data_IF_552012334469
#
_entry.id   IF_552012334469
#
_cell.length_a   1.000
_cell.length_b   1.000
_cell.length_c   1.000
_cell.angle_alpha   90.00
_cell.angle_beta   90.00
_cell.angle_gamma   90.00
#
_symmetry.space_group_name_H-M   'P 1'
#
loop_
_entity.id
_entity.type
_entity.pdbx_description
1 polymer ?
#
# COMPACT_ATOMS: atom_id res chain seq x y z
N UNK A 1 14.79 -18.73 -61.26
CA UNK A 1 14.29 -17.68 -61.20
C UNK A 1 13.09 -17.40 -60.57
N UNK A 2 12.70 -17.04 -58.98
CA UNK A 2 11.55 -16.64 -58.29
C UNK A 2 12.51 -16.25 -56.67
N UNK A 3 13.52 -15.77 -56.72
CA UNK A 3 14.21 -15.16 -54.83
C UNK A 3 14.25 -13.89 -55.06
N UNK A 4 14.23 -12.96 -56.30
CA UNK A 4 13.82 -11.59 -55.67
C UNK A 4 12.98 -10.46 -56.18
N UNK A 5 11.84 -11.01 -55.63
CA UNK A 5 10.57 -10.02 -55.39
C UNK A 5 10.20 -9.81 -53.82
N UNK A 6 10.71 -10.13 -52.91
CA UNK A 6 10.39 -9.90 -51.61
C UNK A 6 10.99 -8.95 -50.94
N UNK A 7 12.26 -8.38 -51.66
CA UNK A 7 13.29 -7.47 -50.37
C UNK A 7 13.20 -6.06 -51.45
N UNK A 8 11.92 -5.65 -52.11
CA UNK A 8 11.60 -4.17 -52.75
C UNK A 8 10.47 -3.87 -51.77
N UNK A 9 9.34 -4.56 -51.20
CA UNK A 9 8.74 -4.09 -50.78
C UNK A 9 8.71 -3.84 -48.97
N UNK A 10 9.65 -4.05 -48.20
CA UNK A 10 10.59 -3.59 -47.21
C UNK A 10 10.18 -2.38 -46.91
N UNK A 11 11.06 -1.13 -47.73
CA UNK A 11 11.12 0.05 -47.14
C UNK A 11 9.56 0.58 -47.34
N UNK A 12 8.87 0.55 -48.02
CA UNK A 12 7.15 1.00 -48.28
C UNK A 12 6.35 1.12 -46.84
N UNK A 13 6.87 0.42 -46.19
CA UNK A 13 6.03 0.47 -44.64
C UNK A 13 6.14 0.60 -43.83
N UNK A 14 7.67 1.31 -43.96
CA UNK A 14 8.27 1.94 -42.50
C UNK A 14 8.07 3.12 -42.30
N UNK A 15 6.97 3.88 -43.96
CA UNK A 15 6.98 5.39 -44.26
C UNK A 15 5.73 5.89 -43.70
N UNK A 16 4.59 5.09 -43.17
CA UNK A 16 3.46 5.03 -42.73
C UNK A 16 3.15 5.51 -41.27
N UNK A 17 3.73 5.19 -40.72
CA UNK A 17 3.63 5.99 -39.18
C UNK A 17 4.49 6.95 -38.42
N UNK A 18 4.81 8.05 -39.43
CA UNK A 18 4.50 9.28 -39.02
C UNK A 18 3.18 9.77 -38.96
N UNK A 19 2.38 9.51 -38.11
CA UNK A 19 1.33 10.12 -37.34
C UNK A 19 1.93 11.28 -36.52
N UNK A 20 2.26 12.28 -37.63
CA UNK A 20 2.36 14.06 -37.12
C UNK A 20 0.77 13.91 -35.96
N UNK A 21 1.53 14.44 -34.91
CA UNK A 21 0.51 14.91 -34.06
C UNK A 21 -0.11 15.98 -34.70
N UNK A 22 -1.23 16.43 -35.39
CA UNK A 22 -1.86 17.38 -35.47
C UNK A 22 -1.95 18.01 -34.03
N UNK A 23 -1.38 19.10 -34.11
CA UNK A 23 -1.36 20.19 -33.09
C UNK A 23 -2.28 20.30 -32.24
N UNK A 24 -3.18 20.48 -31.42
CA UNK A 24 -4.51 20.40 -30.91
C UNK A 24 -4.31 21.80 -30.90
N UNK A 25 -5.12 22.66 -31.92
CA UNK A 25 -5.65 23.89 -31.70
C UNK A 25 -6.59 24.47 -30.36
N UNK A 26 -6.02 25.25 -29.47
CA UNK A 26 -6.70 25.48 -28.12
C UNK A 26 -7.30 26.88 -28.42
N UNK A 27 -8.90 26.09 -28.52
CA UNK A 27 -10.43 26.70 -28.87
C UNK A 27 -11.39 27.22 -27.73
N UNK A 28 -11.60 28.07 -27.14
CA UNK A 28 -12.63 28.23 -26.34
C UNK A 28 -13.50 27.04 -25.87
N UNK A 29 -13.67 26.78 -26.69
CA UNK A 29 -14.78 24.96 -26.65
C UNK A 29 -13.51 23.32 -25.74
N UNK A 30 -12.11 23.80 -26.17
CA UNK A 30 -11.26 23.17 -25.52
C UNK A 30 -11.23 23.42 -23.98
N UNK A 31 -10.89 24.88 -23.92
CA UNK A 31 -10.35 25.24 -22.79
C UNK A 31 -11.69 24.98 -21.38
N UNK A 32 -12.86 25.21 -22.32
CA UNK A 32 -14.12 25.11 -21.15
C UNK A 32 -13.91 23.68 -20.63
N UNK A 33 -14.30 22.45 -22.07
CA UNK A 33 -14.22 21.15 -21.72
C UNK A 33 -13.35 20.77 -20.30
N UNK A 34 -11.75 21.15 -20.76
CA UNK A 34 -10.83 20.39 -20.14
C UNK A 34 -11.13 21.04 -18.92
N UNK A 35 -11.89 22.41 -18.69
CA UNK A 35 -11.89 23.08 -16.86
C UNK A 35 -12.88 22.13 -16.86
N UNK A 36 -14.03 21.69 -17.16
CA UNK A 36 -15.21 21.19 -16.97
C UNK A 36 -14.85 19.73 -15.96
N UNK A 37 -13.90 18.62 -16.99
CA UNK A 37 -12.93 17.47 -16.73
C UNK A 37 -12.27 17.96 -15.73
N UNK A 38 -11.44 19.26 -15.92
CA UNK A 38 -11.04 18.84 -14.27
C UNK A 38 -11.51 19.65 -12.68
N UNK A 39 -12.79 20.33 -13.14
CA UNK A 39 -13.44 20.38 -11.89
C UNK A 39 -13.88 19.52 -11.62
N UNK A 40 -14.67 18.33 -12.25
CA UNK A 40 -15.61 17.52 -12.16
C UNK A 40 -14.23 16.35 -11.21
N UNK A 41 -13.05 16.35 -11.43
CA UNK A 41 -12.28 15.10 -11.18
C UNK A 41 -11.67 15.99 -9.66
N UNK A 42 -11.67 17.11 -9.95
CA UNK A 42 -11.18 17.88 -8.43
C UNK A 42 -12.04 17.60 -7.01
N UNK A 43 -13.26 17.65 -7.77
CA UNK A 43 -15.23 17.70 -6.76
C UNK A 43 -15.14 18.87 -6.39
N UNK A 44 -14.93 19.81 -7.37
CA UNK A 44 -15.36 21.39 -7.63
C UNK A 44 -16.47 21.71 -8.62
N UNK A 45 -17.15 22.40 -7.84
CA UNK A 45 -17.93 23.40 -8.88
C UNK A 45 -17.71 24.87 -8.84
N UNK A 46 -17.16 25.19 -10.03
CA UNK A 46 -16.41 26.57 -10.06
C UNK A 46 -17.25 27.21 -10.75
N UNK A 47 -17.52 28.73 -9.59
CA UNK A 47 -18.38 30.15 -10.58
C UNK A 47 -18.15 30.31 -11.57
N UNK A 48 -18.48 31.13 -12.56
CA UNK A 48 -18.06 31.63 -13.89
C UNK A 48 -17.10 32.34 -13.83
N UNK A 49 -16.15 33.12 -12.62
CA UNK A 49 -15.36 33.96 -12.62
C UNK A 49 -14.20 33.31 -12.31
N UNK A 50 -14.24 31.91 -11.31
CA UNK A 50 -13.50 31.01 -11.45
C UNK A 50 -13.24 29.73 -12.54
N UNK A 51 -14.12 29.72 -13.61
CA UNK A 51 -14.04 29.03 -14.83
C UNK A 51 -13.17 29.88 -15.58
N UNK A 52 -13.03 31.55 -15.51
CA UNK A 52 -12.70 32.67 -16.45
C UNK A 52 -10.99 32.45 -16.00
N UNK A 53 -11.20 32.73 -14.96
CA UNK A 53 -9.36 32.54 -14.39
C UNK A 53 -9.00 31.56 -14.35
N UNK A 54 -9.87 30.25 -14.27
CA UNK A 54 -8.66 28.68 -14.39
C UNK A 54 -8.51 28.88 -16.06
N UNK A 55 -9.17 29.23 -17.33
CA UNK A 55 -9.24 29.41 -18.12
C UNK A 55 -7.82 30.49 -19.07
N UNK A 56 -7.82 31.38 -18.43
CA UNK A 56 -6.68 32.22 -18.51
C UNK A 56 -5.54 31.34 -18.11
N UNK A 57 -5.34 30.80 -16.69
CA UNK A 57 -4.24 30.02 -16.67
C UNK A 57 -3.79 29.15 -17.43
N UNK A 58 -4.52 28.06 -18.15
CA UNK A 58 -4.50 26.91 -18.77
C UNK A 58 -4.17 27.70 -20.17
N UNK A 59 -4.71 28.92 -20.92
CA UNK A 59 -4.17 29.39 -21.86
C UNK A 59 -2.59 29.93 -21.68
N UNK A 60 -1.96 30.23 -20.37
CA UNK A 60 -0.92 30.36 -20.15
C UNK A 60 -0.20 29.28 -20.26
N UNK A 61 -0.69 28.79 -19.88
CA UNK A 61 0.24 27.06 -19.77
C UNK A 61 0.31 26.77 -20.22
N UNK A 62 -0.64 26.77 -21.21
CA UNK A 62 -0.91 26.00 -22.53
C UNK A 62 0.32 26.46 -23.72
N UNK A 63 0.12 27.55 -24.16
CA UNK A 63 0.93 28.68 -25.14
C UNK A 63 2.58 28.15 -24.53
N UNK A 64 2.81 27.77 -23.16
CA UNK A 64 3.94 28.13 -22.84
C UNK A 64 4.72 26.02 -22.44
N UNK A 65 3.74 25.10 -22.82
CA UNK A 65 4.02 23.56 -22.66
C UNK A 65 3.20 22.73 -23.61
N UNK A 66 2.11 23.59 -24.18
CA UNK A 66 1.28 22.64 -25.40
C UNK A 66 0.29 21.85 -24.57
N UNK A 67 0.51 20.64 -25.24
CA UNK A 67 -0.63 19.30 -25.03
C UNK A 67 -0.53 18.88 -24.03
N UNK A 68 0.45 18.45 -23.15
CA UNK A 68 0.78 18.12 -21.87
C UNK A 68 0.32 18.62 -20.77
N UNK A 69 -0.44 19.71 -20.80
CA UNK A 69 -1.04 20.63 -20.02
C UNK A 69 -2.69 20.25 -19.92
N UNK A 70 -3.13 19.85 -21.27
CA UNK A 70 -4.65 19.55 -21.36
C UNK A 70 -4.45 18.23 -20.53
N UNK A 71 -3.69 17.60 -20.77
CA UNK A 71 -3.66 15.82 -20.50
C UNK A 71 -3.67 15.66 -19.10
N UNK A 72 -2.74 16.54 -18.71
CA UNK A 72 -2.15 16.62 -17.13
C UNK A 72 -3.51 17.18 -16.44
N UNK A 73 -4.15 17.89 -16.60
CA UNK A 73 -5.02 19.10 -16.04
C UNK A 73 -6.40 17.67 -16.52
N UNK A 74 -7.10 16.93 -17.59
CA UNK A 74 -7.79 15.74 -17.64
C UNK A 74 -7.53 14.81 -16.73
N UNK A 75 -6.39 14.80 -16.40
CA UNK A 75 -6.11 13.42 -15.44
C UNK A 75 -5.79 14.01 -13.91
N UNK A 76 -5.25 14.92 -13.57
CA UNK A 76 -4.99 15.22 -12.67
C UNK A 76 -5.92 16.73 -11.74
N UNK A 77 -6.78 17.02 -12.44
CA UNK A 77 -7.67 17.86 -11.74
C UNK A 77 -7.03 19.02 -11.98
N UNK A 78 -7.84 20.46 -11.57
CA UNK A 78 -7.64 21.53 -11.23
C UNK A 78 -6.40 22.14 -10.33
N UNK A 79 -5.91 21.37 -9.77
CA UNK A 79 -4.69 21.20 -8.92
C UNK A 79 -3.75 21.41 -9.68
N UNK A 80 -3.73 20.55 -10.94
CA UNK A 80 -2.45 21.08 -11.63
C UNK A 80 -1.96 22.49 -12.16
N UNK A 81 -2.75 23.02 -12.61
CA UNK A 81 -2.63 24.47 -12.35
C UNK A 81 -1.78 25.37 -11.48
N UNK A 82 -1.81 25.06 -10.41
CA UNK A 82 -1.10 25.66 -8.75
C UNK A 82 0.34 24.49 -9.30
N UNK A 83 0.21 22.99 -9.28
CA UNK A 83 1.62 22.82 -9.03
C UNK A 83 2.48 23.12 -10.44
N UNK A 84 1.90 23.01 -11.71
CA UNK A 84 2.16 23.39 -12.90
C UNK A 84 2.84 24.89 -13.28
N UNK A 85 2.53 25.76 -12.37
CA UNK A 85 2.99 26.96 -12.19
C UNK A 85 4.32 27.04 -11.33
N UNK A 86 4.39 26.02 -10.08
CA UNK A 86 5.55 26.67 -9.52
C UNK A 86 6.77 25.24 -9.80
N UNK A 87 6.39 24.11 -10.74
CA UNK A 87 7.35 22.99 -11.40
C UNK A 87 7.81 23.01 -12.83
N UNK A 88 6.94 24.16 -13.35
CA UNK A 88 6.95 24.44 -14.49
C UNK A 88 6.88 22.93 -15.72
N UNK A 89 7.69 23.02 -16.64
CA UNK A 89 7.68 21.70 -17.76
C UNK A 89 7.35 20.68 -17.09
N UNK A 90 8.17 20.36 -16.71
CA UNK A 90 8.81 19.49 -16.45
C UNK A 90 7.53 18.16 -15.30
N UNK A 91 6.80 19.06 -14.68
CA UNK A 91 5.39 18.84 -14.11
C UNK A 91 3.94 18.17 -15.03
N UNK A 92 4.18 18.92 -15.94
CA UNK A 92 3.16 18.99 -17.03
C UNK A 92 3.74 17.68 -17.18
N UNK A 93 4.58 17.30 -17.98
CA UNK A 93 5.53 16.16 -18.99
C UNK A 93 5.06 15.10 -18.11
N UNK A 94 5.28 15.32 -16.61
CA UNK A 94 4.88 13.61 -15.95
C UNK A 94 3.67 13.60 -16.19
N UNK A 95 3.26 14.24 -15.31
CA UNK A 95 1.34 14.36 -14.89
C UNK A 95 0.92 14.04 -16.42
N UNK A 96 1.20 14.53 -17.48
CA UNK A 96 0.62 14.07 -19.06
C UNK A 96 0.71 12.35 -19.24
N UNK A 97 1.94 12.16 -18.82
CA UNK A 97 2.80 10.49 -18.77
C UNK A 97 1.82 9.56 -18.23
N UNK A 98 1.84 10.03 -16.85
CA UNK A 98 1.14 8.95 -15.59
C UNK A 98 -0.24 8.68 -15.89
N UNK A 99 -0.59 7.83 -14.79
CA UNK A 99 -2.05 7.56 -14.87
C UNK A 99 -2.93 8.20 -14.20
N UNK A 100 -4.28 8.29 -14.08
CA UNK A 100 -4.94 9.31 -13.36
C UNK A 100 -4.96 9.91 -12.07
N UNK A 101 -4.54 8.25 -11.58
CA UNK A 101 -4.11 8.05 -10.26
C UNK A 101 -2.77 8.57 -9.62
N UNK A 102 -2.04 8.36 -10.26
CA UNK A 102 -0.72 9.04 -10.11
C UNK A 102 -0.71 10.29 -10.53
N UNK A 103 -1.47 10.88 -11.59
CA UNK A 103 -1.57 12.65 -12.00
C UNK A 103 -1.85 13.02 -10.96
N UNK A 104 -3.07 12.81 -10.51
CA UNK A 104 -4.22 13.19 -8.92
C UNK A 104 -3.48 13.54 -8.02
N UNK A 105 -2.64 12.31 -7.63
CA UNK A 105 -1.31 12.30 -6.43
C UNK A 105 -0.45 13.37 -6.81
N UNK A 106 0.03 13.84 -7.90
CA UNK A 106 1.38 14.49 -8.01
C UNK A 106 0.43 16.00 -8.07
N UNK A 107 -0.91 16.33 -8.45
CA UNK A 107 -0.79 17.44 -8.49
C UNK A 107 -1.78 17.92 -7.22
N UNK A 108 -2.17 17.28 -6.35
CA UNK A 108 -2.28 17.23 -4.93
C UNK A 108 -1.35 17.88 -4.03
N UNK A 109 0.00 16.61 -4.08
CA UNK A 109 1.17 16.98 -3.55
C UNK A 109 2.59 17.33 -4.08
N UNK A 110 2.70 17.61 -5.56
CA UNK A 110 3.63 18.10 -6.09
C UNK A 110 4.83 18.25 -5.23
N UNK A 111 4.88 19.16 -4.20
CA UNK A 111 5.87 19.73 -3.64
C UNK A 111 7.21 18.69 -2.84
N UNK A 112 5.63 17.94 -2.07
CA UNK A 112 6.25 16.51 -1.91
C UNK A 112 6.61 15.54 -2.79
N UNK A 113 6.31 15.30 -3.84
CA UNK A 113 6.88 14.22 -4.85
C UNK A 113 7.37 14.95 -5.82
N UNK A 114 7.55 16.11 -6.42
CA UNK A 114 8.79 16.53 -7.43
C UNK A 114 9.54 16.28 -7.31
N UNK A 115 10.56 16.15 -6.10
CA UNK A 115 12.04 15.87 -5.84
C UNK A 115 11.90 14.41 -5.85
N UNK A 116 11.56 13.84 -5.60
CA UNK A 116 11.42 11.84 -5.70
C UNK A 116 11.15 12.03 -7.16
N UNK A 117 10.15 12.38 -8.01
CA UNK A 117 10.18 11.93 -9.08
C UNK A 117 11.50 12.18 -10.20
N UNK A 118 12.21 13.54 -9.71
CA UNK A 118 13.60 14.09 -10.68
C UNK A 118 14.41 12.98 -9.91
N UNK A 119 14.52 12.50 -8.50
CA UNK A 119 15.36 10.75 -8.34
C UNK A 119 14.75 10.02 -8.82
N UNK A 120 13.81 9.32 -8.92
CA UNK A 120 13.63 8.21 -9.20
C UNK A 120 12.78 7.98 -10.71
N UNK A 121 12.82 8.84 -11.13
CA UNK A 121 11.85 9.25 -12.56
C UNK A 121 10.48 8.86 -12.90
N UNK A 122 9.89 7.95 -13.57
CA UNK A 122 8.71 7.53 -13.74
C UNK A 122 8.22 6.23 -12.69
N UNK A 123 9.20 5.62 -12.63
CA UNK A 123 9.39 4.45 -11.82
C UNK A 123 8.60 4.56 -10.17
N UNK A 124 9.05 5.54 -10.14
CA UNK A 124 8.46 6.53 -8.62
C UNK A 124 6.99 7.19 -9.23
N UNK A 125 6.55 7.32 -9.97
CA UNK A 125 5.26 7.51 -10.47
C UNK A 125 4.11 6.41 -10.42
N UNK A 126 5.00 5.41 -11.14
CA UNK A 126 4.06 3.96 -11.15
C UNK A 126 4.17 3.26 -9.67
N UNK A 127 5.17 3.68 -8.91
CA UNK A 127 4.78 3.04 -7.51
C UNK A 127 3.33 4.25 -6.80
N UNK A 128 3.76 5.18 -7.04
CA UNK A 128 2.46 6.37 -6.24
C UNK A 128 1.28 6.13 -7.21
N UNK A 129 0.97 5.89 -8.21
CA UNK A 129 -0.07 5.42 -9.12
C UNK A 129 -0.55 4.01 -8.17
N UNK A 130 0.10 3.09 -7.99
CA UNK A 130 -0.40 1.88 -7.56
C UNK A 130 -0.99 1.95 -5.93
N UNK A 131 -0.45 2.87 -5.12
CA UNK A 131 -0.60 3.09 -3.71
C UNK A 131 -0.63 5.00 -3.88
N UNK A 132 -1.90 5.43 -3.88
CA UNK A 132 -1.60 6.92 -3.96
C UNK A 132 -1.28 7.44 -2.31
N UNK A 133 -0.05 8.23 -2.07
CA UNK A 133 0.05 8.68 -0.84
C UNK A 133 0.68 7.86 -0.11
N UNK A 134 1.49 6.57 -0.79
CA UNK A 134 1.76 5.98 -0.01
C UNK A 134 3.26 5.52 -0.66
N UNK A 135 3.57 5.89 -1.95
CA UNK A 135 4.99 5.95 -2.78
C UNK A 135 5.70 6.42 -2.15
N UNK A 136 5.68 7.65 -1.52
CA UNK A 136 6.34 8.57 -0.69
C UNK A 136 7.06 8.15 0.51
N UNK A 137 5.87 7.60 1.10
CA UNK A 137 5.97 6.98 2.92
C UNK A 137 7.16 5.56 2.41
N UNK A 138 6.41 4.83 1.11
CA UNK A 138 7.54 3.86 1.00
C UNK A 138 8.81 4.43 0.89
N UNK A 139 9.51 5.52 0.30
CA UNK A 139 11.11 5.65 0.01
C UNK A 139 11.20 6.30 0.88
N UNK A 140 10.44 7.05 2.03
CA UNK A 140 11.29 7.78 3.43
C UNK A 140 11.10 6.53 4.20
N UNK A 141 10.61 5.34 4.28
CA UNK A 141 10.54 4.36 5.08
C UNK A 141 12.20 3.38 4.59
N UNK A 142 11.92 2.74 3.42
CA UNK A 142 12.48 1.94 2.93
C UNK A 142 14.30 2.09 2.07
N UNK A 143 13.80 3.83 2.11
CA UNK A 143 15.16 4.77 0.91
C UNK A 143 14.83 4.13 0.10
N UNK A 144 15.84 4.45 -0.76
CA UNK A 144 15.98 4.55 -2.45
C UNK A 144 15.15 3.45 -3.05
N UNK A 145 15.50 2.21 -2.42
CA UNK A 145 15.76 0.90 -3.23
C UNK A 145 13.85 0.51 -2.85
N UNK A 146 13.38 1.22 -2.39
CA UNK A 146 11.65 1.16 -2.24
C UNK A 146 11.46 0.88 -3.74
N UNK A 147 11.65 1.78 -4.42
CA UNK A 147 11.15 2.05 -5.67
C UNK A 147 11.48 0.48 -6.41
N UNK A 148 12.87 0.30 -6.69
CA UNK A 148 12.77 -1.11 -7.50
C UNK A 148 12.02 -1.77 -6.87
N UNK A 149 12.26 -2.26 -5.43
CA UNK A 149 11.59 -3.75 -4.80
C UNK A 149 10.30 -3.66 -4.98
N UNK A 150 9.83 -2.27 -4.93
CA UNK A 150 8.14 -2.42 -5.28
C UNK A 150 7.63 -2.37 -6.15
N UNK A 151 8.41 -2.31 -7.23
CA UNK A 151 8.31 -1.74 -8.70
C UNK A 151 7.23 -3.03 -9.23
N UNK A 152 7.14 -4.19 -9.09
CA UNK A 152 6.71 -5.45 -9.47
C UNK A 152 5.72 -6.04 -8.57
N UNK A 153 5.69 -5.08 -7.24
CA UNK A 153 4.43 -5.51 -6.06
C UNK A 153 3.60 -5.95 -6.59
N UNK A 154 2.84 -6.21 -6.05
CA UNK A 154 0.99 -6.20 -5.28
C UNK A 154 1.22 -4.90 -4.73
N UNK A 155 -0.08 -4.32 -4.50
CA UNK A 155 -0.03 -2.81 -3.97
C UNK A 155 -0.55 -3.16 -2.50
N UNK A 156 -1.76 -3.83 -2.36
CA UNK A 156 -1.57 -4.69 -0.79
C UNK A 156 -0.21 -5.23 -0.35
N UNK A 157 0.85 -5.49 -1.18
CA UNK A 157 2.38 -5.68 -0.42
C UNK A 157 2.73 -4.21 0.23
N UNK A 158 2.96 -3.77 -0.76
CA UNK A 158 3.36 -2.11 -0.64
C UNK A 158 2.73 -2.07 1.10
N UNK A 159 1.38 -1.68 1.33
CA UNK A 159 0.46 -1.65 1.71
C UNK A 159 1.17 -1.67 3.60
N UNK A 160 0.95 -3.56 3.48
CA UNK A 160 1.37 -4.28 4.00
C UNK A 160 3.05 -4.04 5.17
N UNK A 161 3.71 -3.73 3.97
CA UNK A 161 5.11 -3.30 4.35
C UNK A 161 5.26 -2.33 4.98
N UNK A 162 4.58 -0.89 4.54
CA UNK A 162 4.36 0.10 5.50
C UNK A 162 3.68 -0.07 6.52
N UNK A 163 2.98 -0.50 6.31
CA UNK A 163 2.24 -1.25 8.00
C UNK A 163 3.19 -1.87 8.91
N UNK A 164 3.85 -3.05 8.66
CA UNK A 164 5.00 -3.57 9.43
C UNK A 164 5.78 -2.65 10.17
N UNK A 165 6.70 -1.74 8.80
CA UNK A 165 7.59 -1.27 9.45
C UNK A 165 7.41 -0.28 10.18
N UNK A 166 5.90 0.52 9.92
CA UNK A 166 5.69 1.34 10.58
C UNK A 166 5.40 0.92 12.79
N UNK A 167 5.47 0.01 12.78
CA UNK A 167 5.12 -1.04 13.74
C UNK A 167 6.85 -1.78 14.24
N UNK A 168 7.43 -1.67 13.41
CA UNK A 168 8.83 -2.27 13.49
C UNK A 168 9.45 -1.88 14.88
N UNK A 169 10.10 -2.62 16.20
CA UNK A 169 10.84 -1.86 17.54
C UNK A 169 12.04 -1.06 17.28
N UNK A 170 12.73 -1.00 16.08
CA UNK A 170 13.83 -0.53 15.28
C UNK A 170 14.40 -0.17 14.12
N UNK A 171 14.97 0.41 13.64
CA UNK A 171 15.46 0.60 12.05
C UNK A 171 16.05 -0.62 11.81
N UNK A 172 16.73 -1.58 12.45
CA UNK A 172 17.16 -2.88 12.04
C UNK A 172 16.53 -3.56 11.23
N UNK A 173 15.31 -3.85 12.25
CA UNK A 173 13.78 -4.49 12.19
C UNK A 173 13.27 -4.33 10.69
N UNK A 174 13.27 -3.06 10.19
CA UNK A 174 13.07 -2.59 9.23
C UNK A 174 13.92 -3.30 7.59
N UNK A 175 14.86 -3.04 8.23
CA UNK A 175 16.01 -3.42 7.15
C UNK A 175 15.91 -5.02 6.83
N UNK A 176 15.66 -5.52 7.97
CA UNK A 176 15.69 -7.27 7.90
C UNK A 176 14.29 -7.89 7.02
N UNK A 177 13.11 -7.07 7.77
CA UNK A 177 11.76 -6.76 6.66
C UNK A 177 12.22 -6.41 5.91
N UNK A 178 13.01 -5.78 4.79
CA UNK A 178 13.16 -5.13 3.65
C UNK A 178 13.86 -6.59 2.76
N UNK A 179 15.26 -6.85 3.85
CA UNK A 179 15.72 -7.92 2.95
C UNK A 179 15.26 -9.49 2.97
N UNK A 180 14.01 -9.34 3.97
CA UNK A 180 13.44 -11.03 4.08
C UNK A 180 12.47 -10.31 2.99
N UNK A 181 11.36 -9.44 2.72
CA UNK A 181 10.62 -9.68 1.50
C UNK A 181 11.36 -9.85 0.46
N UNK A 182 12.36 -8.85 -0.18
CA UNK A 182 13.31 -8.91 -1.59
C UNK A 182 13.91 -10.61 -1.71
N UNK A 183 14.44 -11.22 -0.68
CA UNK A 183 14.36 -12.58 -0.74
C UNK A 183 13.99 -13.64 -0.78
N UNK A 184 12.45 -13.56 -0.47
CA UNK A 184 11.14 -14.11 0.02
C UNK A 184 10.23 -13.91 -1.55
N UNK A 185 10.80 -13.15 -2.55
CA UNK A 185 9.80 -12.30 -3.38
C UNK A 185 8.11 -12.31 -2.93
N UNK A 186 8.55 -11.21 -1.72
CA UNK A 186 7.33 -11.30 -1.09
C UNK A 186 6.54 -12.49 -0.36
N UNK A 187 6.80 -13.53 -0.58
CA UNK A 187 6.46 -14.87 0.31
C UNK A 187 6.36 -14.53 1.90
N UNK A 188 7.61 -13.57 2.60
CA UNK A 188 7.38 -13.87 3.47
C UNK A 188 6.27 -13.27 4.24
N UNK A 189 5.72 -12.31 3.65
CA UNK A 189 4.37 -11.34 4.24
C UNK A 189 3.23 -12.24 4.27
N UNK A 190 3.08 -13.69 4.09
CA UNK A 190 1.91 -15.02 4.46
C UNK A 190 2.38 -15.16 5.46
N UNK A 191 3.34 -15.03 6.09
CA UNK A 191 3.93 -15.80 7.54
C UNK A 191 4.60 -15.38 7.99
N UNK A 192 4.03 -13.75 7.82
CA UNK A 192 4.06 -12.62 8.97
C UNK A 192 2.09 -12.61 10.23
N UNK A 193 2.25 -13.15 11.23
CA UNK A 193 0.55 -12.89 11.84
C UNK A 193 0.82 -11.50 11.77
N UNK A 194 -0.32 -10.71 11.31
CA UNK A 194 -1.02 -9.44 11.56
C UNK A 194 -1.44 -9.25 13.03
N UNK A 195 -2.17 -10.37 13.54
CA UNK A 195 -2.48 -10.44 15.20
C UNK A 195 -1.78 -10.41 15.68
N UNK A 196 -0.39 -11.09 15.78
CA UNK A 196 0.75 -10.84 16.55
C UNK A 196 1.01 -9.54 16.21
N UNK A 197 1.65 -9.24 15.83
CA UNK A 197 2.19 -7.78 15.02
C UNK A 197 1.51 -7.16 15.87
N UNK A 198 0.36 -6.98 15.96
CA UNK A 198 -0.59 -5.70 16.33
C UNK A 198 -0.66 -6.02 18.10
N UNK A 199 -0.69 -6.94 18.20
CA UNK A 199 -0.40 -7.27 20.02
C UNK A 199 0.94 -6.90 20.93
N UNK A 200 1.73 -7.35 19.86
CA UNK A 200 3.90 -7.83 20.41
C UNK A 200 4.32 -6.69 19.77
N UNK A 201 3.67 -5.78 18.48
CA UNK A 201 5.00 -5.47 17.87
C UNK A 201 5.80 -6.36 16.60
N UNK A 202 6.26 -5.76 15.64
CA UNK A 202 6.89 -6.38 14.94
C UNK A 202 8.69 -6.85 15.48
N UNK A 203 9.25 -7.99 15.72
CA UNK A 203 10.45 -8.27 16.67
C UNK A 203 11.51 -8.55 15.45
N UNK A 204 12.81 -8.64 15.49
CA UNK A 204 13.58 -9.16 14.78
C UNK A 204 13.91 -10.74 14.50
N UNK A 205 12.96 -11.28 15.73
CA UNK A 205 12.88 -12.81 15.80
C UNK A 205 11.64 -13.19 15.06
N UNK A 206 10.57 -12.36 15.36
CA UNK A 206 9.30 -12.88 14.53
C UNK A 206 9.81 -12.75 12.64
N UNK A 207 10.82 -11.94 12.08
CA UNK A 207 10.84 -11.78 10.82
C UNK A 207 12.46 -12.94 10.65
N UNK A 208 12.63 -12.99 11.18
CA UNK A 208 13.91 -14.40 11.16
C UNK A 208 13.09 -16.11 11.27
N UNK A 209 12.00 -15.82 11.92
CA UNK A 209 11.46 -16.90 11.93
C UNK A 209 10.57 -17.64 11.23
N UNK A 210 9.95 -16.02 10.28
CA UNK A 210 8.70 -16.09 9.39
C UNK A 210 9.90 -16.69 8.24
N UNK A 211 10.88 -15.94 8.13
CA UNK A 211 11.96 -16.31 6.80
C UNK A 211 12.47 -17.39 6.80
N UNK A 212 13.01 -18.30 8.30
CA UNK A 212 13.41 -19.84 7.79
C UNK A 212 12.01 -20.75 7.82
N UNK A 213 10.67 -20.06 8.46
CA UNK A 213 9.90 -20.67 7.93
C UNK A 213 9.53 -21.42 6.26
N UNK A 214 9.22 -19.95 5.50
CA UNK A 214 9.35 -19.93 4.58
C UNK A 214 10.51 -20.67 3.48
N UNK A 215 11.79 -20.60 4.07
CA UNK A 215 12.46 -21.04 3.14
C UNK A 215 12.67 -22.52 3.46
N UNK A 216 12.56 -23.05 4.44
CA UNK A 216 12.37 -24.76 4.69
C UNK A 216 10.91 -24.81 4.23
N UNK A 217 10.05 -24.22 4.03
CA UNK A 217 8.80 -25.16 3.18
C UNK A 217 9.46 -24.49 1.92
N UNK A 218 10.14 -23.57 1.20
CA UNK A 218 10.35 -24.21 -0.45
C UNK A 218 11.05 -25.08 -0.79
N UNK A 219 11.97 -25.05 0.14
CA UNK A 219 13.26 -26.30 -0.44
C UNK A 219 12.70 -27.50 0.11
N UNK A 220 11.89 -28.05 1.04
CA UNK A 220 10.72 -29.40 1.09
C UNK A 220 10.34 -29.56 0.16
N UNK A 221 9.42 -28.54 -0.57
CA UNK A 221 8.56 -28.30 -1.64
C UNK A 221 9.43 -28.56 -2.77
N UNK A 222 10.30 -28.11 -3.09
CA UNK A 222 11.57 -28.22 -4.63
C UNK A 222 12.04 -29.87 -4.47
N UNK A 223 12.66 -30.51 -2.97
CA UNK A 223 13.30 -31.18 -2.97
C UNK A 223 12.77 -32.40 -2.31
N UNK A 224 11.31 -32.64 -2.54
CA UNK A 224 10.71 -34.04 -2.10
C UNK A 224 9.14 -33.58 -1.63
N UNK A 225 8.06 -33.19 -2.56
CA UNK A 225 6.88 -33.08 -2.46
C UNK A 225 6.06 -33.90 -1.49
N UNK A 226 6.60 -35.36 -1.85
CA UNK A 226 5.73 -36.27 -1.52
C UNK A 226 6.28 -36.28 0.38
N UNK A 227 7.44 -35.72 1.02
CA UNK A 227 8.01 -36.02 2.32
C UNK A 227 7.08 -34.63 2.88
N UNK A 228 6.76 -33.62 1.88
CA UNK A 228 5.94 -32.49 2.05
C UNK A 228 4.57 -32.64 2.92
N UNK A 229 3.86 -33.67 2.08
CA UNK A 229 3.03 -34.47 2.06
C UNK A 229 2.51 -35.19 3.62
N UNK A 230 3.41 -36.05 3.10
CA UNK A 230 3.67 -36.92 4.54
C UNK A 230 4.09 -36.28 5.83
N UNK A 231 4.71 -35.23 5.78
CA UNK A 231 4.86 -34.37 7.00
C UNK A 231 3.46 -33.55 7.53
N UNK A 232 2.84 -33.19 6.58
CA UNK A 232 1.43 -32.46 6.77
C UNK A 232 1.09 -33.55 7.40
N UNK A 233 0.30 -34.31 6.69
CA UNK A 233 -0.50 -35.54 6.81
C UNK A 233 -0.58 -35.77 8.07
N UNK A 234 1.62 -36.47 8.62
CA UNK A 234 1.69 -36.74 10.06
C UNK A 234 1.45 -36.10 10.43
N UNK A 235 1.38 -34.58 10.66
CA UNK A 235 1.32 -33.54 11.66
C UNK A 235 0.02 -33.69 12.09
N UNK A 236 -1.13 -33.50 11.09
CA UNK A 236 -2.49 -33.95 11.46
C UNK A 236 -3.19 -34.98 12.26
N UNK A 237 -2.20 -36.08 11.57
CA UNK A 237 -2.71 -36.88 12.29
C UNK A 237 -2.14 -37.28 13.68
N UNK A 238 -1.14 -36.57 14.29
CA UNK A 238 -0.51 -36.59 15.06
C UNK A 238 -1.44 -35.42 16.30
N UNK A 239 -1.77 -33.99 15.46
CA UNK A 239 -3.02 -33.13 16.08
C UNK A 239 -3.81 -33.61 16.38
N UNK A 240 -4.37 -34.59 15.63
CA UNK A 240 -5.56 -35.17 16.05
C UNK A 240 -5.68 -36.59 17.33
N UNK A 241 -4.57 -37.03 17.43
CA UNK A 241 -4.19 -38.26 18.41
C UNK A 241 -4.20 -37.36 19.44
N UNK A 242 -3.45 -36.28 19.62
CA UNK A 242 -3.34 -35.43 20.82
C UNK A 242 -4.32 -34.80 21.69
N UNK A 243 -5.62 -34.53 20.73
CA UNK A 243 -7.02 -33.55 20.36
C UNK A 243 -7.70 -35.27 21.19
N UNK A 244 -7.58 -36.01 20.70
CA UNK A 244 -8.28 -37.29 21.30
C UNK A 244 -7.69 -37.55 22.56
N UNK A 245 -6.38 -38.36 22.59
CA UNK A 245 -5.65 -38.04 24.13
C UNK A 245 -6.34 -37.29 25.14
N UNK A 246 -6.43 -35.70 25.02
CA UNK A 246 -6.73 -34.76 25.84
C UNK A 246 -8.14 -34.70 26.02
N UNK A 247 -8.88 -35.17 25.44
CA UNK A 247 -10.35 -35.38 25.47
C UNK A 247 -10.44 -36.58 26.84
N UNK A 248 -10.13 -37.72 25.96
CA UNK A 248 -10.02 -39.11 26.77
C UNK A 248 -9.17 -38.25 27.90
N UNK A 249 -8.57 -37.98 28.34
CA UNK A 249 -7.47 -37.50 29.85
C UNK A 249 -8.85 -37.04 30.52
N UNK A 250 -9.84 -35.63 29.92
CA UNK A 250 -10.45 -34.71 30.43
C UNK A 250 -11.70 -35.69 30.96
N UNK A 251 -12.26 -36.43 29.81
CA UNK A 251 -13.11 -37.24 30.65
C UNK A 251 -12.82 -38.60 31.67
N UNK A 252 -11.83 -39.06 31.63
CA UNK A 252 -11.60 -40.05 32.97
C UNK A 252 -11.00 -39.52 33.77
N UNK A 253 -10.00 -38.35 33.79
CA UNK A 253 -9.36 -37.89 35.26
C UNK A 253 -10.26 -37.01 35.95
N UNK A 254 -11.09 -36.73 36.50
CA UNK A 254 -12.00 -36.24 37.79
C UNK A 254 -10.67 -35.41 38.50
N UNK A 255 -9.39 -35.69 38.45
CA UNK A 255 -8.76 -34.83 39.40
C UNK A 255 -7.98 -33.90 37.80
N UNK A 256 -7.64 -34.12 36.79
CA UNK A 256 -7.14 -32.90 35.41
C UNK A 256 -8.50 -32.15 35.60
N UNK A 257 -9.82 -32.71 35.40
CA UNK A 257 -10.77 -31.97 34.80
C UNK A 257 -10.87 -30.69 36.03
N UNK A 258 -10.84 -31.26 37.43
CA UNK A 258 -10.90 -29.77 38.36
C UNK A 258 -9.94 -28.95 38.41
N UNK A 259 -8.17 -29.29 38.33
CA UNK A 259 -7.21 -28.68 38.35
C UNK A 259 -7.11 -27.96 36.90
N UNK A 260 -7.69 -28.23 35.55
CA UNK A 260 -8.41 -27.48 34.21
C UNK A 260 -9.26 -26.24 34.79
N UNK A 261 -10.37 -26.91 35.51
CA UNK A 261 -10.99 -25.79 35.80
C UNK A 261 -10.71 -24.76 36.70
N UNK A 262 -10.14 -24.96 37.46
CA UNK A 262 -9.79 -23.78 38.48
C UNK A 262 -8.93 -23.21 38.03
N UNK A 263 -8.17 -23.55 36.84
CA UNK A 263 -7.18 -22.37 36.20
C UNK A 263 -7.68 -21.76 35.00
N UNK A 264 -8.37 -22.24 34.74
CA UNK A 264 -9.92 -21.79 33.73
C UNK A 264 -10.58 -20.51 34.46
N UNK A 265 -11.35 -20.86 35.41
CA UNK A 265 -11.69 -20.27 36.61
C UNK A 265 -11.46 -19.37 37.72
N UNK A 266 -10.14 -19.62 37.43
CA UNK A 266 -8.71 -18.43 38.72
C UNK A 266 -9.15 -17.32 38.08
N UNK A 267 -8.92 -16.69 36.97
CA UNK A 267 -8.64 -15.61 36.26
C UNK A 267 -9.81 -15.00 36.68
N UNK A 268 -11.19 -15.37 36.69
CA UNK A 268 -12.55 -14.83 36.51
C UNK A 268 -13.06 -14.85 38.00
N UNK A 269 -12.39 -15.51 38.97
CA UNK A 269 -12.54 -15.37 41.03
C UNK A 269 -11.94 -14.45 41.31
N UNK A 270 -11.01 -14.41 40.95
CA UNK A 270 -9.70 -12.77 40.69
C UNK A 270 -10.32 -11.94 40.26
N UNK A 271 -10.88 -11.43 39.01
CA UNK A 271 -11.69 -10.59 38.49
C UNK A 271 -13.22 -10.25 39.51
N UNK A 272 -13.55 -10.74 39.56
CA UNK A 272 -14.95 -11.12 40.53
C UNK A 272 -14.69 -10.43 42.07
N UNK A 273 -13.40 -10.99 42.73
CA UNK A 273 -12.90 -10.54 43.66
C UNK A 273 -12.58 -8.55 43.65
N UNK A 274 -11.70 -8.30 42.83
CA UNK A 274 -11.55 -6.99 42.56
C UNK A 274 -12.86 -6.26 42.19
N UNK A 275 -13.58 -6.44 41.75
CA UNK A 275 -15.09 -5.91 41.67
C UNK A 275 -16.26 -5.96 42.54
N UNK A 276 -16.32 -6.89 43.97
CA UNK A 276 -16.75 -7.19 45.14
C UNK A 276 -16.08 -5.98 46.22
N UNK A 277 -14.81 -5.86 45.98
CA UNK A 277 -13.87 -5.33 46.85
C UNK A 277 -14.32 -3.32 46.83
N UNK A 278 -14.97 -3.20 45.68
CA UNK A 278 -15.04 -1.29 45.88
C UNK A 278 -17.01 -1.22 45.54
N UNK A 279 -17.52 -1.67 46.95
CA UNK A 279 -18.43 -1.02 47.69
C UNK A 279 -18.40 0.62 47.72
N UNK A 280 -18.95 0.91 47.32
CA UNK A 280 -18.95 2.74 46.68
C UNK A 280 -18.73 2.91 48.50
N UNK A 281 -18.32 3.98 48.63
CA UNK A 281 -18.68 4.53 50.20
C UNK A 281 -19.57 5.24 50.33
N UNK A 282 -20.46 4.81 50.29
CA UNK A 282 -21.93 5.91 50.94
C UNK A 282 -21.67 7.15 51.55
N UNK A 283 -21.13 8.01 50.67
CA UNK A 283 -21.84 9.25 51.78
C UNK A 283 -22.69 9.67 52.41
N UNK A 284 -22.05 9.98 53.30
CA UNK A 284 -23.44 10.18 54.70
C UNK A 284 -23.44 11.84 54.57
N UNK A 285 -24.72 12.04 54.77
CA UNK A 285 -25.11 13.20 54.84
C UNK A 285 -25.19 13.85 55.84
N UNK A 286 -24.55 15.51 55.32
CA UNK A 286 -24.06 16.24 56.63
C UNK A 286 -25.54 16.24 57.26
N UNK A 287 -25.13 16.11 58.56
CA UNK A 287 -25.56 15.90 60.18
C UNK A 287 -26.13 17.98 59.98
N UNK A 288 -27.43 18.17 60.03
CA UNK A 288 -28.38 19.19 59.74
C UNK A 288 -28.55 19.66 61.61
N UNK A 289 -27.59 20.44 61.94
CA UNK A 289 -27.98 20.94 63.13
C UNK A 289 -28.98 22.19 63.07
N UNK A 290 -29.96 22.12 63.68
CA UNK A 290 -30.92 22.73 63.64
C UNK A 290 -30.75 23.92 65.70
N UNK A 291 -31.11 25.11 65.43
CA UNK A 291 -30.64 25.84 66.57
C UNK A 291 -30.96 26.03 67.71
#
# INVERSE_FOLDING_TARGET
MKKHLFLCLLPLMAWTFSLSAVPVKLTAKVISETIEIAAKRSGRVLSPAGKAAAGKALEKAFARYGDDVLKAMQKGGLESLKQGARHGGEFWKICARTTPQGARSLALHGDVLMPLVRKHGIQFMELESKVPGLGAKAVDTFGDDAVRMFAKAPADDVTRMIGYAAKADNPKTVRLLQDAYVKSNGKILDHLNWKHIMAAGLSTAAIISAYKLTNSMETLAESNPELLANVLTSSIHWLLVLLVATVIILFFSKRLRRAIMDLVIYPFRLLFRVFRKNPAKEKNPPDSKKP
#
